data_IF_661815227979
#
_entry.id   IF_661815227979
#
_cell.length_a   1.000
_cell.length_b   1.000
_cell.length_c   1.000
_cell.angle_alpha   90.00
_cell.angle_beta   90.00
_cell.angle_gamma   90.00
#
_symmetry.space_group_name_H-M   'P 1'
#
loop_
_entity.id
_entity.type
_entity.pdbx_description
1 polymer ?
#
# COMPACT_ATOMS: atom_id res chain seq x y z
N UNK A 1 3.67 5.80 -14.49
CA UNK A 1 4.35 7.17 -15.02
C UNK A 1 5.65 6.67 -14.45
N UNK A 2 6.23 5.99 -15.74
CA UNK A 2 7.86 5.83 -15.73
C UNK A 2 8.38 6.47 -16.90
N UNK A 3 9.69 6.52 -16.86
CA UNK A 3 10.76 7.55 -18.00
C UNK A 3 10.96 6.19 -18.99
N UNK A 4 10.63 4.84 -18.65
CA UNK A 4 10.66 3.71 -19.41
C UNK A 4 9.54 3.39 -20.24
N UNK A 5 8.94 3.82 -19.83
CA UNK A 5 6.88 3.70 -20.54
C UNK A 5 6.36 2.98 -19.50
N UNK A 6 4.70 2.65 -19.62
CA UNK A 6 3.88 1.62 -19.34
C UNK A 6 4.44 0.67 -18.74
N UNK A 7 4.50 0.06 -17.58
CA UNK A 7 4.29 -1.10 -17.08
C UNK A 7 2.88 -2.02 -17.78
N UNK A 8 3.38 -2.82 -18.36
CA UNK A 8 2.57 -3.99 -19.12
C UNK A 8 2.21 -5.17 -17.94
N UNK A 9 0.91 -5.63 -17.85
CA UNK A 9 0.26 -7.07 -17.08
C UNK A 9 0.93 -7.90 -18.00
N UNK A 10 1.71 -8.68 -17.37
CA UNK A 10 2.21 -10.18 -17.88
C UNK A 10 1.57 -11.38 -18.49
N UNK A 11 -0.18 -11.20 -18.06
CA UNK A 11 -1.23 -12.01 -18.27
C UNK A 11 -1.77 -11.17 -19.30
N UNK A 12 -1.88 -9.63 -19.04
CA UNK A 12 -3.36 -8.83 -20.46
C UNK A 12 -2.05 -7.99 -20.56
N UNK A 13 -1.38 -8.01 -21.97
CA UNK A 13 -0.21 -6.70 -22.62
C UNK A 13 -1.15 -5.15 -22.44
N UNK A 14 -2.33 -5.43 -22.71
CA UNK A 14 -3.11 -4.49 -23.02
C UNK A 14 -3.54 -3.27 -21.24
N UNK A 15 -3.08 -4.18 -20.41
CA UNK A 15 -3.59 -3.75 -19.35
C UNK A 15 -2.42 -3.23 -18.38
N UNK A 16 -2.56 -2.54 -17.33
CA UNK A 16 -1.94 -1.81 -16.39
C UNK A 16 -1.20 -3.31 -15.44
N UNK A 17 0.00 -3.33 -15.12
CA UNK A 17 0.19 -4.04 -13.89
C UNK A 17 -0.23 -3.25 -12.68
N UNK A 18 -0.77 -2.44 -12.27
CA UNK A 18 -0.68 -1.75 -10.84
C UNK A 18 0.33 -0.93 -11.10
N UNK A 19 0.64 -0.28 -9.60
CA UNK A 19 1.58 0.39 -9.12
C UNK A 19 1.88 0.73 -7.66
N UNK A 20 2.96 1.14 -7.40
CA UNK A 20 4.13 1.78 -7.95
C UNK A 20 5.53 0.69 -8.18
N UNK A 21 5.03 -0.85 -7.63
CA UNK A 21 6.07 -1.86 -8.03
C UNK A 21 5.27 -2.72 -8.68
N UNK A 22 5.09 -2.05 -9.78
CA UNK A 22 4.10 -2.72 -10.89
C UNK A 22 5.34 -3.89 -11.58
N UNK A 23 6.93 -3.33 -11.66
CA UNK A 23 7.90 -3.77 -12.55
C UNK A 23 8.07 -4.86 -11.35
N UNK A 24 8.44 -4.78 -10.32
CA UNK A 24 8.68 -6.01 -9.33
C UNK A 24 7.25 -7.29 -9.33
N UNK A 25 5.59 -6.53 -9.34
CA UNK A 25 4.80 -7.61 -9.37
C UNK A 25 5.15 -8.51 -11.08
N UNK A 26 5.37 -7.50 -12.04
CA UNK A 26 5.44 -8.48 -13.53
C UNK A 26 6.67 -9.33 -13.13
N UNK A 27 7.80 -9.17 -12.95
CA UNK A 27 9.17 -9.99 -12.64
C UNK A 27 8.78 -11.36 -12.18
N UNK A 28 7.53 -11.29 -11.09
CA UNK A 28 7.71 -12.84 -10.15
C UNK A 28 6.28 -13.00 -11.56
N UNK A 29 5.09 -12.12 -11.76
CA UNK A 29 4.39 -12.66 -12.65
C UNK A 29 4.60 -13.55 -14.14
N UNK A 30 5.69 -13.21 -14.52
CA UNK A 30 6.48 -13.64 -15.83
C UNK A 30 7.47 -14.48 -15.71
N UNK A 31 7.63 -14.53 -14.19
CA UNK A 31 8.68 -15.63 -13.65
C UNK A 31 10.23 -16.41 -13.94
N UNK A 32 10.24 -14.18 -13.91
CA UNK A 32 11.62 -13.52 -14.28
C UNK A 32 12.39 -14.07 -12.96
N UNK A 33 11.89 -13.87 -11.78
CA UNK A 33 11.89 -14.27 -10.42
C UNK A 33 11.03 -15.18 -9.12
N UNK A 34 11.10 -15.71 -8.64
CA UNK A 34 10.33 -16.41 -7.52
C UNK A 34 9.62 -15.11 -6.50
N UNK A 35 10.53 -14.04 -6.44
CA UNK A 35 10.20 -13.31 -4.85
C UNK A 35 10.59 -11.80 -6.21
N UNK A 36 10.00 -10.80 -5.65
CA UNK A 36 10.36 -9.59 -5.72
C UNK A 36 9.97 -8.67 -4.65
N UNK A 37 11.28 -8.10 -3.89
CA UNK A 37 10.61 -6.97 -3.29
C UNK A 37 10.65 -5.24 -3.94
N UNK A 38 9.28 -4.58 -3.21
CA UNK A 38 9.13 -3.50 -3.37
C UNK A 38 8.77 -2.70 -1.90
N UNK A 39 7.93 -1.49 -2.50
CA UNK A 39 8.15 -0.52 -1.06
C UNK A 39 6.38 -0.29 -1.51
N UNK A 40 5.67 0.19 -0.32
CA UNK A 40 4.49 0.25 0.07
C UNK A 40 4.02 1.67 0.79
N UNK A 41 3.52 2.51 0.52
CA UNK A 41 3.56 3.89 0.57
C UNK A 41 1.61 3.66 0.88
N UNK A 42 1.18 3.48 0.30
CA UNK A 42 -0.46 3.58 0.12
C UNK A 42 -0.90 2.22 -0.03
N UNK A 43 -0.70 1.10 -0.70
CA UNK A 43 -1.15 0.33 -1.45
C UNK A 43 0.00 -0.29 -2.57
N UNK A 44 1.37 0.45 -3.06
CA UNK A 44 2.41 -0.40 -4.14
C UNK A 44 2.53 -1.45 -4.18
N UNK A 45 2.53 -2.19 -2.80
CA UNK A 45 2.90 -3.69 -3.40
C UNK A 45 1.31 -4.76 -3.36
N UNK A 46 0.49 -4.22 -2.47
CA UNK A 46 -0.61 -4.84 -2.39
C UNK A 46 -1.58 -5.01 -3.82
N UNK A 47 -1.74 -3.49 -4.39
CA UNK A 47 -2.58 -3.25 -5.66
C UNK A 47 -1.60 -4.01 -6.71
N UNK A 48 -0.59 -3.46 -7.22
CA UNK A 48 0.30 -4.45 -8.37
C UNK A 48 0.15 -5.97 -8.12
N UNK A 49 0.57 -6.32 -6.58
CA UNK A 49 0.10 -8.05 -6.30
C UNK A 49 -1.31 -8.17 -6.96
N UNK A 50 -2.15 -7.57 -6.44
CA UNK A 50 -3.42 -7.94 -7.04
C UNK A 50 -3.52 -7.90 -8.18
N UNK A 51 -3.45 -7.12 -9.25
CA UNK A 51 -3.89 -6.71 -10.27
C UNK A 51 -2.90 -7.83 -11.49
N UNK A 52 -1.85 -8.20 -10.47
CA UNK A 52 -0.91 -9.59 -11.19
C UNK A 52 -1.20 -10.86 -10.86
N UNK A 53 -2.20 -11.70 -10.07
CA UNK A 53 -2.45 -12.38 -9.48
C UNK A 53 -1.68 -12.88 -9.04
N UNK A 54 -1.08 -12.39 -7.70
CA UNK A 54 0.13 -12.69 -6.63
C UNK A 54 -0.19 -12.24 -5.31
N UNK A 55 0.82 -12.44 -4.23
CA UNK A 55 0.57 -12.65 -2.94
C UNK A 55 1.10 -11.15 -2.57
N UNK A 56 0.53 -9.85 -2.47
CA UNK A 56 1.64 -9.01 -1.34
C UNK A 56 1.65 -8.73 -0.66
N UNK A 57 2.62 -8.42 0.29
CA UNK A 57 2.79 -8.40 1.64
C UNK A 57 3.84 -7.04 2.10
N UNK A 58 2.87 -6.58 3.16
CA UNK A 58 3.69 -5.19 3.65
C UNK A 58 3.41 -5.10 4.93
N UNK A 59 4.74 -5.30 5.74
CA UNK A 59 5.17 -5.35 7.04
C UNK A 59 4.34 -4.42 7.73
N UNK A 60 4.06 -4.31 8.72
CA UNK A 60 4.16 -2.80 10.44
C UNK A 60 4.68 -1.97 9.84
N UNK A 61 4.55 -0.47 10.05
CA UNK A 61 5.77 0.28 10.32
C UNK A 61 7.02 0.02 11.53
N UNK A 62 8.04 -0.12 10.58
CA UNK A 62 9.17 0.21 11.59
C UNK A 62 9.64 -1.32 11.80
N UNK A 63 9.03 -2.35 11.22
CA UNK A 63 9.59 -4.00 11.16
C UNK A 63 10.77 -4.20 10.22
N UNK A 64 10.65 -3.79 8.85
CA UNK A 64 12.20 -3.68 8.35
C UNK A 64 12.83 -2.42 8.31
N UNK A 65 14.11 -2.66 8.15
CA UNK A 65 14.57 -1.18 7.78
C UNK A 65 14.67 -0.90 6.67
N UNK A 66 14.73 0.73 6.31
CA UNK A 66 14.50 1.77 5.09
C UNK A 66 16.08 1.95 5.00
N UNK A 67 16.88 1.91 5.39
CA UNK A 67 18.12 2.20 5.11
C UNK A 67 18.38 1.49 3.59
N UNK A 68 19.09 2.99 2.67
CA UNK A 68 19.16 2.34 1.57
C UNK A 68 17.87 2.95 0.31
N UNK A 69 16.65 3.14 1.19
CA UNK A 69 15.73 3.39 -0.01
C UNK A 69 15.51 4.83 -0.49
N UNK A 70 14.77 5.51 -1.26
CA UNK A 70 14.60 6.52 -1.69
C UNK A 70 13.29 6.82 -1.22
N UNK A 71 13.36 7.74 0.24
CA UNK A 71 12.24 8.07 0.64
C UNK A 71 11.65 9.00 -0.20
N UNK A 72 10.46 8.49 -0.24
CA UNK A 72 8.69 9.18 -0.71
C UNK A 72 8.03 10.11 0.85
N UNK A 73 7.17 8.84 1.33
CA UNK A 73 6.80 9.17 2.53
C UNK A 73 7.14 8.59 3.44
N UNK A 74 8.49 9.24 4.42
CA UNK A 74 9.19 8.60 5.37
C UNK A 74 8.13 7.76 6.78
N UNK A 75 7.28 8.84 6.73
CA UNK A 75 6.37 8.08 7.77
C UNK A 75 4.86 6.87 7.22
N UNK A 76 5.18 6.56 6.46
CA UNK A 76 4.28 5.25 5.28
C UNK A 76 5.51 4.87 4.75
N UNK A 77 6.05 4.86 4.49
CA UNK A 77 7.25 4.21 3.45
C UNK A 77 7.38 2.86 3.81
N UNK A 78 7.06 1.41 3.31
CA UNK A 78 7.58 0.40 3.63
C UNK A 78 8.45 -0.60 2.65
N UNK A 79 9.20 -1.60 2.84
CA UNK A 79 9.64 -2.63 2.43
C UNK A 79 8.57 -3.51 2.53
N UNK A 80 8.30 -4.14 1.41
CA UNK A 80 8.07 -5.60 1.67
C UNK A 80 7.65 -6.24 0.51
N UNK A 81 6.89 -7.34 0.00
CA UNK A 81 7.67 -8.20 -1.18
C UNK A 81 6.17 -8.91 -1.49
N UNK A 82 6.35 -9.27 -2.69
CA UNK A 82 5.54 -10.32 -3.94
C UNK A 82 6.11 -11.38 -4.58
N UNK A 83 5.16 -12.32 -3.80
CA UNK A 83 5.20 -13.67 -4.41
C UNK A 83 4.07 -14.44 -5.15
N UNK A 84 4.88 -15.13 -5.97
CA UNK A 84 3.12 -16.30 -5.61
C UNK A 84 2.72 -17.24 -4.88
N UNK A 85 4.12 -17.95 -3.77
CA UNK A 85 4.00 -18.55 -3.06
C UNK A 85 4.13 -17.93 -1.36
N UNK A 86 2.92 -17.84 -0.42
CA UNK A 86 3.66 -16.50 0.37
C UNK A 86 4.62 -17.75 1.65
N UNK A 87 5.05 -18.99 1.28
CA UNK A 87 6.27 -19.32 2.22
C UNK A 87 7.14 -18.60 1.85
N UNK A 88 7.57 -18.13 0.68
CA UNK A 88 8.76 -17.06 0.12
C UNK A 88 8.52 -16.12 1.04
N UNK A 89 7.24 -15.31 0.85
CA UNK A 89 7.10 -14.12 1.72
C UNK A 89 7.68 -14.06 3.06
N UNK A 90 7.02 -15.35 3.83
CA UNK A 90 7.81 -15.46 5.20
C UNK A 90 9.44 -15.67 5.42
N UNK A 91 9.93 -16.34 4.76
CA UNK A 91 10.76 -16.82 4.72
C UNK A 91 11.76 -14.87 4.37
N UNK A 92 11.38 -14.62 3.50
CA UNK A 92 11.89 -13.15 3.05
C UNK A 92 11.63 -12.01 4.00
N UNK A 93 10.62 -12.03 5.14
CA UNK A 93 10.33 -11.45 5.98
C UNK A 93 11.51 -11.75 7.33
N UNK A 94 11.64 -13.05 7.48
CA UNK A 94 12.14 -13.14 8.46
C UNK A 94 13.90 -13.04 8.33
N UNK A 95 14.19 -13.41 6.92
CA UNK A 95 15.92 -12.72 7.06
C UNK A 95 15.67 -11.26 7.27
N UNK A 96 15.07 -10.57 7.01
CA UNK A 96 14.85 -8.86 6.15
C UNK A 96 14.26 -7.97 7.64
N UNK A 97 13.33 -8.44 8.33
CA UNK A 97 13.32 -8.02 10.01
C UNK A 97 13.91 -7.83 11.09
N UNK A 98 13.34 -7.00 11.65
CA UNK A 98 14.92 -6.75 12.74
C UNK A 98 15.45 -5.01 12.74
N UNK A 99 15.71 -4.57 14.12
CA UNK A 99 16.71 -3.10 14.03
C UNK A 99 18.03 -3.52 13.50
N UNK A 100 18.91 -2.73 12.49
CA UNK A 100 19.58 -2.50 12.28
C UNK A 100 20.58 -0.93 13.04
N UNK A 101 21.52 -0.56 12.75
CA UNK A 101 22.31 0.57 13.07
C UNK A 101 21.83 2.00 12.49
N UNK A 102 21.21 2.00 11.38
CA UNK A 102 20.95 2.66 10.10
C UNK A 102 19.39 3.51 10.39
N UNK A 103 18.30 2.91 10.71
CA UNK A 103 17.17 2.82 10.39
C UNK A 103 16.34 3.29 12.11
N UNK A 104 16.52 4.02 12.81
CA UNK A 104 16.50 4.72 14.11
C UNK A 104 14.72 4.37 14.48
N UNK A 105 13.78 3.98 13.07
CA UNK A 105 12.37 4.08 13.66
C UNK A 105 12.32 2.37 13.77
N UNK A 106 13.07 1.27 13.37
CA UNK A 106 12.65 0.14 13.54
C UNK A 106 12.58 -0.18 14.94
N UNK A 107 11.45 -1.13 15.24
CA UNK A 107 10.73 -1.38 16.27
C UNK A 107 11.56 -2.76 17.14
N UNK A 108 11.55 -2.11 18.33
CA UNK A 108 12.45 -3.97 18.87
C UNK A 108 11.29 -4.47 19.57
N UNK A 109 10.00 -4.33 19.33
CA UNK A 109 9.29 -5.18 19.82
C UNK A 109 9.04 -6.46 19.37
N UNK A 110 8.98 -7.28 20.56
CA UNK A 110 8.91 -8.91 20.42
C UNK A 110 7.40 -9.21 19.29
N UNK A 111 7.13 -10.22 18.01
CA UNK A 111 5.78 -9.98 17.31
C UNK A 111 4.98 -10.99 18.47
N UNK A 112 3.99 -10.56 18.38
CA UNK A 112 3.03 -11.59 18.66
C UNK A 112 2.88 -12.93 19.11
N UNK A 113 2.93 -13.88 19.83
CA UNK A 113 2.75 -15.57 20.10
C UNK A 113 2.13 -15.97 18.83
N UNK A 114 2.32 -17.17 18.19
CA UNK A 114 1.42 -17.65 17.03
C UNK A 114 0.23 -18.03 18.04
N UNK A 115 -0.61 -18.14 17.56
CA UNK A 115 -1.94 -18.49 17.79
C UNK A 115 -2.62 -19.39 16.91
N UNK A 116 -3.91 -20.19 17.72
CA UNK A 116 -4.11 -20.99 16.34
C UNK A 116 -5.15 -20.62 15.40
N UNK A 117 -5.01 -20.67 13.77
CA UNK A 117 -5.30 -20.25 12.84
C UNK A 117 -7.12 -20.09 13.24
N UNK A 118 -7.68 -21.52 13.44
CA UNK A 118 -8.99 -21.66 13.59
C UNK A 118 -9.75 -21.28 14.47
N UNK A 119 -8.53 -20.54 15.60
CA UNK A 119 -9.73 -19.47 16.27
C UNK A 119 -9.49 -17.71 16.00
N UNK A 120 -9.02 -17.80 15.23
CA UNK A 120 -8.85 -16.33 14.60
C UNK A 120 -10.67 -15.76 14.28
N UNK A 121 -10.51 -14.62 14.93
CA UNK A 121 -11.62 -13.79 14.76
C UNK A 121 -11.95 -12.31 13.63
N UNK A 122 -12.42 -12.49 12.73
CA UNK A 122 -11.96 -11.86 11.72
C UNK A 122 -13.54 -10.72 11.43
N UNK A 123 -12.89 -10.06 10.97
CA UNK A 123 -13.93 -8.42 10.95
C UNK A 123 -14.22 -7.81 9.06
N UNK A 124 -14.95 -7.56 9.17
CA UNK A 124 -15.10 -6.60 7.70
C UNK A 124 -16.17 -5.18 8.24
N UNK A 125 -15.68 -4.19 7.28
CA UNK A 125 -15.87 -2.73 7.34
C UNK A 125 -16.82 -2.72 6.24
N UNK A 126 -18.81 -2.89 6.76
CA UNK A 126 -19.19 -2.51 5.80
C UNK A 126 -19.69 -1.49 4.96
N UNK A 127 -18.95 -0.48 5.16
CA UNK A 127 -18.54 0.81 4.55
C UNK A 127 -17.83 0.53 3.10
N UNK A 128 -17.12 -0.23 2.95
CA UNK A 128 -16.15 -0.35 1.77
C UNK A 128 -16.81 -1.45 0.91
N UNK A 129 -17.80 -1.71 0.93
CA UNK A 129 -18.81 -2.36 -0.24
C UNK A 129 -20.30 -1.65 -0.58
N UNK A 130 -19.88 -0.57 -1.35
CA UNK A 130 -21.06 0.37 -2.50
C UNK A 130 -21.74 -0.79 -2.81
N UNK A 131 -23.14 -1.22 -3.28
CA UNK A 131 -23.64 -2.29 -3.81
C UNK A 131 -23.89 -2.01 -5.39
N UNK A 132 -23.41 -0.62 -5.37
CA UNK A 132 -23.26 -0.30 -7.22
C UNK A 132 -21.95 -0.61 -7.59
N UNK A 133 -21.40 -1.68 -7.16
CA UNK A 133 -19.56 -1.71 -7.43
C UNK A 133 -19.92 -3.54 -7.55
N UNK A 134 -20.23 -4.09 -8.55
CA UNK A 134 -20.12 -5.65 -8.49
C UNK A 134 -18.67 -6.63 -8.30
N UNK A 135 -17.51 -5.82 -8.64
CA UNK A 135 -15.90 -6.09 -7.97
C UNK A 135 -15.72 -6.40 -6.88
N UNK A 136 -16.41 -5.34 -5.61
CA UNK A 136 -16.08 -5.37 -4.18
C UNK A 136 -17.35 -6.37 -3.97
N UNK A 137 -18.54 -6.01 -4.41
CA UNK A 137 -19.66 -7.18 -4.09
C UNK A 137 -19.11 -8.88 -4.05
N UNK A 138 -18.20 -8.75 -4.90
CA UNK A 138 -17.58 -9.96 -5.16
C UNK A 138 -16.82 -10.51 -4.32
N UNK A 139 -15.91 -9.86 -3.93
CA UNK A 139 -14.94 -10.06 -2.51
C UNK A 139 -16.05 -9.94 -1.12
N UNK A 140 -17.28 -9.10 -1.10
CA UNK A 140 -17.87 -9.58 0.06
C UNK A 140 -18.84 -10.70 -0.16
N UNK A 141 -19.10 -11.14 -0.72
CA UNK A 141 -19.53 -12.63 -0.73
C UNK A 141 -18.42 -13.83 -0.48
N UNK A 142 -17.18 -13.93 -0.90
CA UNK A 142 -15.67 -14.29 -0.87
C UNK A 142 -16.05 -13.87 1.29
N UNK A 143 -15.73 -13.20 1.26
CA UNK A 143 -15.64 -12.64 2.55
C UNK A 143 -17.12 -13.54 3.67
N UNK A 144 -18.53 -13.08 3.01
CA UNK A 144 -19.23 -14.03 3.94
C UNK A 144 -18.94 -15.86 3.64
N UNK A 145 -18.56 -15.62 2.43
CA UNK A 145 -18.18 -17.28 2.36
C UNK A 145 -17.43 -17.95 3.42
N UNK A 146 -16.18 -16.79 3.84
CA UNK A 146 -14.68 -16.94 5.18
C UNK A 146 -16.12 -17.28 6.42
N UNK A 147 -17.07 -16.64 6.56
CA UNK A 147 -17.69 -16.84 7.84
C UNK A 147 -18.11 -18.03 8.45
N UNK A 148 -18.84 -18.97 7.10
CA UNK A 148 -18.63 -20.19 7.72
C UNK A 148 -17.43 -20.94 7.95
N UNK A 149 -16.44 -20.46 7.97
CA UNK A 149 -14.77 -21.53 8.57
C UNK A 149 -14.55 -20.31 10.10
N UNK A 150 -14.65 -19.67 9.78
CA UNK A 150 -14.22 -18.39 11.04
C UNK A 150 -15.32 -17.29 11.77
N UNK A 151 -14.96 -16.98 12.79
CA UNK A 151 -15.78 -16.08 13.84
C UNK A 151 -15.79 -14.40 12.70
N UNK A 152 -16.85 -13.66 11.71
CA UNK A 152 -16.81 -13.20 11.14
C UNK A 152 -17.90 -11.89 11.55
N UNK A 153 -17.45 -10.61 12.18
CA UNK A 153 -18.41 -9.95 12.72
C UNK A 153 -18.56 -8.65 11.30
N UNK A 154 -19.38 -8.00 10.82
CA UNK A 154 -19.90 -7.06 9.99
C UNK A 154 -20.30 -5.82 11.01
N UNK A 155 -18.72 -4.64 10.61
CA UNK A 155 -18.84 -3.68 11.67
C UNK A 155 -19.06 -2.48 10.51
N UNK A 156 -19.31 -1.32 11.28
CA UNK A 156 -19.00 0.00 10.04
C UNK A 156 -17.72 0.88 10.81
N UNK A 157 -17.54 1.76 9.65
CA UNK A 157 -15.84 2.16 9.78
C UNK A 157 -16.70 4.32 9.50
N UNK A 158 -15.84 4.64 10.39
CA UNK A 158 -16.72 6.16 10.23
C UNK A 158 -15.34 6.78 9.92
N UNK A 159 -15.56 7.87 8.55
CA UNK A 159 -14.59 8.57 7.73
C UNK A 159 -13.98 8.25 6.46
N UNK A 160 -14.35 7.15 6.06
CA UNK A 160 -14.26 6.22 4.53
C UNK A 160 -13.74 7.78 3.71
N UNK A 161 -14.40 8.48 3.46
CA UNK A 161 -13.80 9.54 2.50
C UNK A 161 -12.97 11.24 3.10
N UNK A 162 -12.43 10.60 3.99
CA UNK A 162 -11.26 11.26 4.76
C UNK A 162 -10.07 10.41 4.66
N UNK A 163 -10.12 9.03 4.16
CA UNK A 163 -8.81 8.39 3.88
C UNK A 163 -7.65 8.70 3.12
N UNK A 164 -8.20 8.81 1.90
CA UNK A 164 -7.69 9.59 0.49
C UNK A 164 -7.31 10.95 0.71
N UNK A 165 -7.92 11.68 0.89
CA UNK A 165 -7.70 13.00 1.39
C UNK A 165 -6.39 13.63 2.57
N UNK A 166 -6.80 12.39 3.54
CA UNK A 166 -5.53 12.38 4.60
C UNK A 166 -4.05 12.13 4.44
N UNK A 167 -4.44 10.93 3.23
CA UNK A 167 -2.97 10.04 3.06
C UNK A 167 -2.43 11.02 1.83
N UNK A 168 -2.99 11.82 0.87
CA UNK A 168 -1.99 12.44 0.05
C UNK A 168 -1.53 13.61 0.38
N UNK A 169 -2.30 14.49 1.34
CA UNK A 169 -1.91 15.62 2.35
C UNK A 169 -0.72 15.27 3.07
N UNK A 170 -0.44 14.44 3.60
CA UNK A 170 0.38 13.70 4.61
C UNK A 170 1.67 13.18 3.66
N UNK A 171 1.39 12.65 2.55
CA UNK A 171 2.44 11.74 1.88
C UNK A 171 3.12 13.12 1.02
N UNK A 172 2.46 13.85 0.32
CA UNK A 172 2.84 14.86 -0.52
C UNK A 172 3.71 15.78 0.51
N UNK A 173 3.36 16.44 1.60
CA UNK A 173 3.89 17.34 2.49
C UNK A 173 5.50 16.73 2.42
N UNK A 174 5.70 15.57 3.17
CA UNK A 174 6.60 14.72 3.04
C UNK A 174 7.69 14.35 2.09
N UNK A 175 6.94 13.97 0.53
CA UNK A 175 7.23 13.93 -0.40
C UNK A 175 8.01 15.51 -1.15
N UNK A 176 7.33 16.43 -0.61
CA UNK A 176 8.06 17.42 -1.14
C UNK A 176 9.34 18.12 -0.03
N UNK A 177 9.39 17.64 0.71
CA UNK A 177 10.91 17.75 1.93
C UNK A 177 11.32 17.07 1.19
N UNK A 178 11.51 15.91 1.18
CA UNK A 178 12.27 15.04 0.62
C UNK A 178 12.86 14.66 -0.41
N UNK A 179 12.18 15.16 -1.42
CA UNK A 179 12.63 15.46 -2.73
C UNK A 179 13.26 16.51 -3.24
N UNK A 180 13.36 17.49 -1.98
CA UNK A 180 14.25 18.65 -2.09
C UNK A 180 15.63 18.56 -2.33
N UNK A 181 16.34 17.38 -1.78
CA UNK A 181 17.54 17.03 -1.85
C UNK A 181 18.23 16.58 -3.32
N UNK A 182 17.19 16.56 -4.18
CA UNK A 182 17.45 16.13 -5.42
C UNK A 182 18.14 17.50 -6.38
N UNK A 183 18.67 18.07 -5.84
CA UNK A 183 19.20 19.68 -6.75
C UNK A 183 20.01 19.68 -7.62
N UNK A 184 20.56 18.56 -8.24
CA UNK A 184 21.86 18.29 -9.03
C UNK A 184 22.81 17.89 -8.66
N UNK A 185 23.24 18.95 -7.01
CA UNK A 185 24.55 18.89 -6.27
C UNK A 185 25.03 17.28 -5.57
N UNK A 186 24.31 17.01 -5.04
CA UNK A 186 24.88 15.69 -4.25
C UNK A 186 24.33 14.19 -5.11
N UNK A 187 23.08 13.96 -5.66
CA UNK A 187 22.83 13.15 -6.23
C UNK A 187 22.17 13.21 -7.87
N UNK A 188 22.46 12.08 -8.20
CA UNK A 188 21.35 11.75 -9.87
C UNK A 188 21.64 12.83 -11.17
N UNK A 189 20.62 13.22 -12.03
CA UNK A 189 21.02 14.02 -12.90
C UNK A 189 21.39 15.55 -12.23
N UNK A 190 22.74 16.00 -13.28
CA UNK A 190 22.35 17.27 -12.84
C UNK A 190 23.05 18.02 -14.40
N UNK A 191 21.92 19.16 -14.71
CA UNK A 191 21.67 19.86 -16.05
C UNK A 191 21.69 21.41 -15.77
N UNK A 192 22.21 22.14 -16.27
CA UNK A 192 21.80 23.71 -16.59
C UNK A 192 23.70 24.17 -15.36
N UNK A 193 24.71 23.18 -15.62
CA UNK A 193 26.07 24.22 -15.01
C UNK A 193 26.52 25.34 -15.65
N UNK A 194 26.47 25.77 -16.61
CA UNK A 194 26.43 26.67 -17.45
C UNK A 194 26.13 28.37 -16.88
N UNK A 195 25.05 27.95 -16.25
CA UNK A 195 24.07 29.08 -15.26
C UNK A 195 24.75 29.37 -13.80
N UNK A 196 24.05 30.32 -13.12
CA UNK A 196 23.98 29.96 -11.58
C UNK A 196 23.53 29.05 -11.15
N UNK A 197 23.88 29.08 -9.83
CA UNK A 197 23.31 27.66 -9.07
C UNK A 197 21.96 27.72 -9.01
N UNK A 198 20.93 29.00 -8.84
CA UNK A 198 19.75 28.74 -8.78
C UNK A 198 19.11 28.26 -10.73
N UNK A 199 19.87 28.46 -11.84
CA UNK A 199 19.60 28.05 -12.88
C UNK A 199 19.92 26.60 -12.77
N UNK A 200 21.04 25.87 -12.16
CA UNK A 200 21.24 24.64 -12.23
C UNK A 200 19.81 23.47 -11.57
N UNK A 201 19.80 24.54 -10.25
CA UNK A 201 18.81 23.92 -9.85
C UNK A 201 17.73 23.89 -10.37
N UNK A 202 17.45 24.35 -11.00
CA UNK A 202 15.58 24.54 -11.42
C UNK A 202 15.66 24.09 -12.74
N UNK A 203 16.90 23.83 -13.68
CA UNK A 203 16.95 23.13 -14.87
C UNK A 203 17.14 21.37 -14.67
N UNK A 204 17.87 21.42 -13.29
CA UNK A 204 17.51 19.83 -13.12
C UNK A 204 17.04 18.90 -12.54
N UNK A 205 15.93 20.25 -11.43
CA UNK A 205 14.76 19.61 -11.18
C UNK A 205 13.38 19.33 -11.89
N UNK A 206 13.49 20.56 -12.93
CA UNK A 206 12.34 20.51 -13.90
C UNK A 206 12.43 19.38 -15.46
N UNK A 207 14.18 19.14 -15.53
CA UNK A 207 14.25 17.77 -16.40
C UNK A 207 14.17 16.60 -15.42
N UNK A 208 14.58 16.50 -14.41
CA UNK A 208 14.65 14.93 -13.21
C UNK A 208 13.24 14.35 -13.28
N UNK A 209 12.30 15.44 -12.99
CA UNK A 209 11.34 14.92 -12.01
C UNK A 209 9.98 15.13 -12.93
N UNK A 210 9.17 13.95 -13.38
CA UNK A 210 8.27 13.62 -13.58
C UNK A 210 7.01 14.59 -13.82
N UNK A 211 5.57 14.73 -14.53
CA UNK A 211 4.63 15.68 -14.64
C UNK A 211 4.10 15.06 -13.34
N UNK A 212 3.99 14.09 -12.62
CA UNK A 212 2.78 13.28 -11.36
C UNK A 212 3.86 14.03 -10.37
N UNK A 213 5.74 14.24 -10.45
CA UNK A 213 6.43 13.86 -9.02
C UNK A 213 6.35 15.45 -8.50
N UNK A 214 6.28 16.13 -10.16
CA UNK A 214 6.41 17.99 -9.61
C UNK A 214 4.95 18.61 -8.99
N UNK A 215 3.80 17.71 -9.46
CA UNK A 215 2.34 17.83 -8.92
C UNK A 215 2.14 17.53 -7.49
N UNK A 216 3.25 16.86 -6.84
CA UNK A 216 3.15 15.78 -6.04
C UNK A 216 4.20 17.27 -5.03
N UNK A 217 5.16 17.67 -4.96
CA UNK A 217 6.06 18.30 -4.69
C UNK A 217 5.09 19.68 -4.65
N UNK A 218 4.66 20.24 -5.62
CA UNK A 218 3.84 21.59 -5.48
C UNK A 218 2.80 21.23 -4.41
N UNK A 219 1.77 20.40 -4.71
CA UNK A 219 0.96 19.90 -3.44
C UNK A 219 1.26 19.95 -2.04
N UNK A 220 2.15 19.46 -1.88
CA UNK A 220 2.91 19.32 -0.75
C UNK A 220 3.64 20.55 0.20
N UNK A 221 4.40 21.46 -1.11
CA UNK A 221 4.86 22.65 -0.57
C UNK A 221 3.32 23.58 -0.16
N UNK A 222 2.65 23.33 -0.84
CA UNK A 222 1.26 24.08 -0.43
C UNK A 222 0.98 24.11 0.57
N UNK A 223 0.43 22.68 1.28
CA UNK A 223 0.00 22.35 2.07
C UNK A 223 0.95 22.48 3.53
N UNK A 224 2.21 22.89 3.40
CA UNK A 224 3.01 23.65 4.20
C UNK A 224 3.45 24.19 4.17
N UNK A 225 3.04 25.47 3.89
CA UNK A 225 3.04 26.79 3.70
C UNK A 225 2.28 27.69 4.80
N UNK A 226 2.92 28.86 4.94
CA UNK A 226 1.84 29.90 6.04
C UNK A 226 0.51 30.05 5.33
N UNK A 227 -0.16 29.65 6.41
CA UNK A 227 -1.50 30.25 6.49
C UNK A 227 -2.57 28.87 6.28
N UNK A 228 -1.67 27.51 5.65
CA UNK A 228 -2.56 26.43 5.13
C UNK A 228 -1.82 24.85 6.07
N UNK A 229 -0.71 25.20 6.71
CA UNK A 229 -0.37 24.53 7.76
C UNK A 229 -1.58 23.59 8.59
N UNK A 230 -1.65 24.60 9.53
CA UNK A 230 -2.60 23.93 10.80
C UNK A 230 -4.26 23.66 9.92
N UNK A 231 -4.35 24.40 8.48
CA UNK A 231 -5.51 23.65 7.73
C UNK A 231 -6.57 22.39 7.61
N UNK A 232 -4.62 22.32 6.54
CA UNK A 232 -4.60 21.14 6.14
C UNK A 232 -3.60 19.90 6.82
N UNK A 233 -1.99 19.87 7.23
CA UNK A 233 -1.41 19.12 7.42
C UNK A 233 -1.64 18.89 9.23
N UNK A 234 -1.90 20.21 9.90
CA UNK A 234 -1.97 19.43 11.44
C UNK A 234 -3.62 19.09 11.55
N UNK A 235 -4.35 19.11 10.50
CA UNK A 235 -5.87 18.37 10.33
C UNK A 235 -5.79 17.05 10.20
N UNK A 236 -5.18 16.69 8.99
CA UNK A 236 -4.66 15.31 8.29
C UNK A 236 -4.05 14.69 9.78
N UNK A 237 -3.07 14.90 10.29
CA UNK A 237 -2.14 14.09 11.27
C UNK A 237 -3.21 13.89 12.41
N UNK A 238 -4.62 14.67 12.38
CA UNK A 238 -5.38 14.43 13.64
C UNK A 238 -6.50 13.43 12.77
N UNK A 239 -6.77 13.56 12.20
CA UNK A 239 -7.51 12.29 11.27
C UNK A 239 -6.99 11.43 11.07
N UNK A 240 -5.73 10.81 10.88
CA UNK A 240 -4.79 10.13 11.28
C UNK A 240 -4.35 9.33 12.36
N UNK A 241 -4.55 10.02 13.75
CA UNK A 241 -4.79 9.51 14.76
C UNK A 241 -6.03 9.16 14.99
N UNK A 242 -7.11 9.69 14.70
CA UNK A 242 -8.14 9.03 14.85
C UNK A 242 -8.86 7.55 13.97
N UNK A 243 -8.68 7.66 12.79
CA UNK A 243 -8.52 6.43 12.19
C UNK A 243 -7.54 5.49 12.74
N UNK A 244 -6.15 5.83 13.33
CA UNK A 244 -5.65 4.86 13.95
C UNK A 244 -6.29 4.07 15.09
N UNK A 245 -6.99 5.14 16.26
CA UNK A 245 -7.96 4.48 17.47
C UNK A 245 -8.84 3.93 17.27
N UNK A 246 -9.84 4.20 16.11
CA UNK A 246 -10.97 3.78 15.33
C UNK A 246 -10.23 1.98 15.63
N UNK A 247 -9.54 2.04 14.68
CA UNK A 247 -8.75 0.41 14.24
C UNK A 247 -8.29 -0.51 15.61
N UNK A 248 -7.78 0.33 16.44
CA UNK A 248 -7.17 0.12 18.07
C UNK A 248 -8.40 -0.50 18.43
N UNK A 249 -9.65 0.15 18.61
CA UNK A 249 -11.10 -0.31 19.42
C UNK A 249 -11.01 -1.75 18.19
N UNK A 250 -11.47 -1.53 17.12
CA UNK A 250 -11.88 -2.77 16.34
C UNK A 250 -11.05 -4.01 16.29
N UNK A 251 -9.46 -3.93 16.88
CA UNK A 251 -9.00 -4.69 17.18
C UNK A 251 -9.19 -5.29 18.53
N UNK A 252 -9.87 -4.86 19.55
CA UNK A 252 -9.80 -5.73 21.08
C UNK A 252 -11.14 -6.80 20.70
N UNK A 253 -11.79 -6.79 19.80
CA UNK A 253 -12.21 -7.84 19.60
C UNK A 253 -12.17 -8.75 18.59
N UNK A 254 -11.37 -8.45 17.82
CA UNK A 254 -11.07 -8.74 16.92
C UNK A 254 -9.87 -9.40 15.94
N UNK A 255 -9.10 -9.95 15.16
CA UNK A 255 -7.59 -10.41 14.57
C UNK A 255 -7.55 -10.05 13.71
N UNK A 256 -8.53 -9.95 12.47
CA UNK A 256 -8.13 -9.65 11.36
C UNK A 256 -9.10 -8.59 10.80
N UNK A 257 -8.91 -7.85 9.58
CA UNK A 257 -9.97 -7.43 8.90
C UNK A 257 -9.40 -7.45 7.57
N UNK A 258 -10.83 -8.04 7.03
CA UNK A 258 -11.30 -8.18 5.56
C UNK A 258 -11.38 -7.08 4.56
N UNK A 259 -10.65 -6.69 3.71
CA UNK A 259 -11.20 -5.78 2.65
C UNK A 259 -10.85 -6.26 1.58
N UNK A 260 -11.60 -5.76 -0.02
CA UNK A 260 -11.42 -5.45 -1.11
C UNK A 260 -9.55 -4.52 -1.11
N UNK A 261 -8.77 -5.45 -2.29
CA UNK A 261 -7.24 -4.89 -2.21
C UNK A 261 -7.85 -3.48 -3.14
N UNK A 262 -8.62 -3.50 -4.44
CA UNK A 262 -8.62 -2.75 -5.10
C UNK A 262 -10.27 -2.24 -5.35
N UNK A 263 -10.55 -1.06 -6.16
CA UNK A 263 -12.48 -1.22 -6.61
C UNK A 263 -12.85 -1.87 -7.96
N UNK A 264 -11.41 -2.22 -8.30
CA UNK A 264 -11.49 -3.03 -9.69
C UNK A 264 -10.60 -3.65 -10.38
N UNK A 265 -10.27 -4.47 -10.99
CA UNK A 265 -9.43 -5.21 -12.00
C UNK A 265 -8.74 -4.47 -12.35
N UNK A 266 -7.59 -4.60 -13.68
CA UNK A 266 -6.57 -3.73 -13.53
C UNK A 266 -7.27 -3.23 -15.10
N UNK A 267 -6.61 -2.00 -14.74
CA UNK A 267 -7.06 -1.00 -15.71
C UNK A 267 -6.21 -1.00 -17.36
N UNK A 268 -7.37 -0.74 -18.62
CA UNK A 268 -6.44 -0.81 -19.73
C UNK A 268 -5.51 0.55 -20.04
N UNK A 269 -4.29 0.29 -20.44
CA UNK A 269 -2.93 1.06 -20.34
C UNK A 269 -3.60 2.66 -21.28
N UNK A 270 -4.49 2.67 -21.75
CA UNK A 270 -5.06 4.21 -22.43
C UNK A 270 -6.35 4.84 -21.87
N UNK A 271 -6.49 3.77 -20.40
CA UNK A 271 -7.57 4.18 -19.59
C UNK A 271 -7.42 5.70 -19.23
N UNK A 272 -8.30 6.78 -19.45
CA UNK A 272 -8.97 8.23 -19.10
C UNK A 272 -9.96 8.34 -18.55
N UNK A 273 -9.38 8.10 -16.87
CA UNK A 273 -10.92 8.67 -16.01
C UNK A 273 -11.54 9.54 -16.48
N UNK A 274 -12.88 9.71 -15.93
CA UNK A 274 -13.76 10.49 -16.01
C UNK A 274 -13.66 12.04 -15.09
N UNK A 275 -13.70 11.48 -14.32
CA UNK A 275 -12.90 11.76 -13.00
C UNK A 275 -11.51 12.23 -12.49
N UNK A 276 -10.89 13.09 -12.32
CA UNK A 276 -9.57 12.79 -12.69
C UNK A 276 -9.12 12.51 -10.78
N UNK A 277 -10.12 12.70 -10.30
CA UNK A 277 -9.83 11.64 -8.74
C UNK A 277 -9.67 10.72 -8.57
N UNK A 278 -10.47 9.88 -9.74
CA UNK A 278 -10.82 8.71 -9.65
C UNK A 278 -9.55 7.86 -9.59
N UNK A 279 -8.77 8.23 -10.22
CA UNK A 279 -7.83 7.05 -9.58
C UNK A 279 -7.17 7.34 -8.23
N UNK A 280 -7.28 8.59 -7.86
CA UNK A 280 -6.95 8.56 -6.31
C UNK A 280 -7.67 8.12 -5.09
N UNK A 281 -8.85 7.97 -5.73
CA UNK A 281 -9.91 7.25 -4.71
C UNK A 281 -9.89 5.85 -4.72
N UNK A 282 -9.23 5.40 -6.19
CA UNK A 282 -8.60 3.67 -5.80
C UNK A 282 -8.14 3.39 -4.99
N UNK A 283 -6.99 3.96 -4.15
CA UNK A 283 -6.35 3.32 -3.07
C UNK A 283 -7.21 3.55 -1.95
N UNK A 284 -8.61 4.23 -1.67
CA UNK A 284 -9.21 4.06 -0.29
C UNK A 284 -9.01 2.68 0.42
N UNK A 285 -9.24 1.20 -0.03
CA UNK A 285 -8.91 0.08 -0.30
C UNK A 285 -7.28 0.11 1.17
N UNK A 286 -6.83 0.35 -0.11
CA UNK A 286 -5.31 0.27 0.83
C UNK A 286 -4.63 0.96 1.66
N UNK A 287 -4.94 2.58 1.97
CA UNK A 287 -4.53 3.80 2.44
C UNK A 287 -4.94 3.40 4.08
N UNK A 288 -6.00 2.98 4.51
CA UNK A 288 -5.91 2.41 5.75
C UNK A 288 -5.55 1.65 6.36
N UNK A 289 -4.82 0.53 5.87
CA UNK A 289 -3.51 -0.25 6.68
C UNK A 289 -2.27 0.93 6.86
N UNK A 290 -2.39 1.60 5.94
CA UNK A 290 -1.25 2.97 5.75
C UNK A 290 -0.90 3.35 6.88
N UNK A 291 -2.23 4.50 6.87
CA UNK A 291 -2.55 5.43 7.97
C UNK A 291 -2.19 4.81 9.18
N UNK A 292 -2.60 3.86 9.51
CA UNK A 292 -2.68 3.09 10.87
C UNK A 292 -0.67 2.58 11.36
N UNK A 293 -0.14 2.22 10.40
CA UNK A 293 1.24 2.00 9.85
C UNK A 293 0.88 0.62 10.43
N UNK A 294 -0.01 -0.47 9.92
CA UNK A 294 -0.68 -1.99 10.39
C UNK A 294 0.34 -2.56 9.39
N UNK A 295 0.19 -4.03 10.03
CA UNK A 295 0.63 -4.77 8.40
C UNK A 295 -0.79 -5.40 7.65
N UNK A 296 -0.06 -5.31 6.45
CA UNK A 296 -1.35 -6.06 5.91
C UNK A 296 -0.86 -6.69 4.42
N UNK A 297 -1.55 -7.94 3.88
CA UNK A 297 -1.17 -9.02 2.72
C UNK A 297 -2.08 -9.12 1.97
N UNK A 298 -2.16 -8.50 0.45
CA UNK A 298 -2.73 -8.93 -0.71
C UNK A 298 -3.31 -10.38 -0.80
N UNK A 299 -3.92 -11.22 -0.69
CA UNK A 299 -3.73 -12.42 -1.44
C UNK A 299 -5.02 -12.71 -2.71
N UNK A 300 -4.37 -13.61 -3.55
CA UNK A 300 -5.51 -14.38 -4.36
C UNK A 300 -6.41 -15.15 -4.03
N UNK A 301 -7.58 -15.75 -4.48
CA UNK A 301 -8.55 -16.51 -3.88
C UNK A 301 -9.44 -16.87 -4.72
N UNK A 302 -9.28 -18.34 -5.08
CA UNK A 302 -10.37 -18.67 -6.41
C UNK A 302 -11.87 -18.90 -5.56
N UNK A 303 -13.01 -18.28 -6.19
CA UNK A 303 -13.97 -18.14 -5.64
C UNK A 303 -15.11 -17.79 -6.81
N UNK A 304 -16.12 -18.61 -7.12
CA UNK A 304 -17.12 -19.08 -7.87
C UNK A 304 -16.57 -18.78 -9.40
N UNK A 305 -15.30 -19.65 -9.91
CA UNK A 305 -14.48 -19.51 -10.75
C UNK A 305 -14.02 -18.28 -11.18
N UNK A 306 -14.12 -17.57 -10.07
CA UNK A 306 -13.13 -16.25 -10.55
C UNK A 306 -12.21 -15.84 -9.96
N UNK A 307 -11.18 -15.40 -9.93
CA UNK A 307 -9.98 -15.12 -9.09
C UNK A 307 -10.29 -13.85 -8.38
N UNK A 308 -10.16 -13.70 -6.89
CA UNK A 308 -11.05 -12.70 -6.11
C UNK A 308 -9.58 -12.23 -5.50
N UNK A 309 -9.48 -11.19 -5.56
CA UNK A 309 -8.15 -10.25 -4.20
C UNK A 309 -8.81 -9.85 -3.37
N UNK A 310 -8.13 -10.05 -1.85
CA UNK A 310 -8.23 -10.18 -0.87
C UNK A 310 -7.29 -9.60 -0.02
N UNK A 311 -7.61 -8.18 0.66
CA UNK A 311 -6.79 -7.53 1.62
C UNK A 311 -7.01 -7.84 3.47
N UNK A 312 -6.44 -8.91 3.84
CA UNK A 312 -6.22 -8.85 5.30
C UNK A 312 -5.44 -7.96 6.33
N UNK A 313 -5.82 -7.19 7.22
CA UNK A 313 -5.22 -6.12 7.89
C UNK A 313 -5.25 -7.16 9.42
N UNK A 314 -3.74 -7.28 9.62
CA UNK A 314 -3.75 -7.40 11.07
C UNK A 314 -2.76 -6.41 12.29
N UNK A 315 -3.52 -6.70 13.14
CA UNK A 315 -2.86 -6.24 14.42
C UNK A 315 -1.60 -5.49 14.36
N UNK A 316 -0.72 -4.69 15.28
CA UNK A 316 0.49 -4.74 14.83
C UNK A 316 1.07 -5.61 15.80
N UNK A 317 2.49 -5.71 14.71
CA UNK A 317 3.17 -7.04 15.69
C UNK A 317 2.91 -8.43 15.24
N UNK A 318 1.78 -8.70 14.32
CA UNK A 318 1.16 -9.77 14.54
C UNK A 318 1.55 -10.09 13.02
N UNK A 319 2.57 -10.18 12.35
CA UNK A 319 3.14 -10.54 11.12
C UNK A 319 3.49 -12.15 10.56
N UNK A 320 3.72 -12.44 11.58
CA UNK A 320 3.44 -14.44 11.27
C UNK A 320 2.71 -14.88 11.35
N UNK A 321 1.62 -14.40 12.40
CA UNK A 321 -0.01 -15.04 12.34
C UNK A 321 -0.92 -14.25 10.82
N UNK A 322 -0.50 -13.29 10.28
CA UNK A 322 -1.29 -12.75 9.59
C UNK A 322 -0.52 -13.29 7.99
N UNK A 323 0.74 -13.82 7.76
CA UNK A 323 0.85 -14.30 7.49
C UNK A 323 0.85 -15.73 7.51
N UNK A 324 0.55 -16.66 8.44
CA UNK A 324 -0.25 -17.95 8.70
C UNK A 324 -1.32 -18.03 8.08
N UNK A 325 -2.18 -17.16 8.69
CA UNK A 325 -4.12 -16.66 8.59
C UNK A 325 -3.83 -16.65 6.90
N UNK A 326 -2.89 -16.03 6.37
CA UNK A 326 -3.41 -15.95 4.72
C UNK A 326 -3.09 -17.17 3.61
N UNK A 327 -1.82 -17.82 4.37
CA UNK A 327 -2.04 -19.23 3.46
C UNK A 327 -3.36 -20.27 4.01
N UNK A 328 -3.86 -19.85 5.38
CA UNK A 328 -4.94 -20.52 5.39
C UNK A 328 -6.11 -20.92 4.11
N UNK A 329 -6.42 -19.48 4.48
CA UNK A 329 -7.45 -18.76 3.49
C UNK A 329 -6.93 -19.45 1.65
N UNK A 330 -5.79 -19.20 1.34
CA UNK A 330 -5.71 -19.46 0.06
C UNK A 330 -5.77 -20.72 -0.30
N UNK A 331 -5.46 -21.91 0.84
CA UNK A 331 -5.51 -23.44 0.82
C UNK A 331 -7.25 -23.40 0.79
N UNK A 332 -8.04 -23.31 1.28
CA UNK A 332 -9.66 -23.29 1.10
C UNK A 332 -9.79 -23.29 -0.07
N UNK A 333 -10.60 -24.49 -0.42
CA UNK A 333 -11.33 -24.47 -1.40
C UNK A 333 -12.72 -24.05 -1.72
N UNK A 334 -12.82 -23.05 -1.39
CA UNK A 334 -14.25 -22.15 -1.66
C UNK A 334 -14.98 -22.15 -2.98
N UNK A 335 -16.17 -22.80 -2.92
CA UNK A 335 -17.09 -23.14 -4.21
C UNK A 335 -18.33 -22.48 -4.06
#
# INVERSE_FOLDING_TARGET
HTIYGAVRNGDAADKVAGGSSGGAAVSVQIGACQLAIGTDTGGSIRQPAAFCGLTGFKPGYGKISRHGLIAYASSFDQLGFIARDPSLIRLAYDICRGADDFDSTVSKAAEAAESPVSAARLATLADFFPASNSYTQQCYRLIQKLGESFDLTLTSFEGMDYLVPTYYILTTAEASSNLSRYDGVRFGLRVGEEGSLEHMYTQTRTRGFGAEVKKRIMLGTFVLSEGYYDAYYTKAQKVRRWVRNQLETLFQDNDYILLPVTASGPWAIDYKANDPLEVYYSDVYTVLASLAGLPAISIPVDFENERVHLQIIGKSNNEHNLLAISEKIISLSLK
#
